data_IF_804143909615
#
_entry.id   IF_804143909615
#
_cell.length_a   1.000
_cell.length_b   1.000
_cell.length_c   1.000
_cell.angle_alpha   90.00
_cell.angle_beta   90.00
_cell.angle_gamma   90.00
#
_symmetry.space_group_name_H-M   'P 1'
#
loop_
_entity.id
_entity.type
_entity.pdbx_description
1 polymer ?
#
# COMPACT_ATOMS: atom_id res chain seq x y z
N UNK A 1 -10.17 -20.99 31.89
CA UNK A 1 -11.30 -20.61 30.98
C UNK A 1 -11.35 -19.62 30.39
N UNK A 2 -10.20 -19.75 28.85
CA UNK A 2 -9.71 -18.08 28.76
C UNK A 2 -9.26 -18.88 27.30
N UNK A 3 -9.08 -20.13 27.17
CA UNK A 3 -8.99 -20.81 25.81
C UNK A 3 -9.65 -20.44 24.56
N UNK A 4 -10.76 -20.67 24.77
CA UNK A 4 -12.16 -20.70 23.75
C UNK A 4 -12.32 -19.84 23.33
N UNK A 5 -11.87 -18.86 24.11
CA UNK A 5 -12.49 -17.27 23.14
C UNK A 5 -11.65 -16.78 21.92
N UNK A 6 -10.33 -17.07 21.99
CA UNK A 6 -8.99 -16.88 21.17
C UNK A 6 -9.12 -17.37 20.24
N UNK A 7 -9.41 -18.83 20.45
CA UNK A 7 -9.99 -19.66 19.08
C UNK A 7 -10.94 -19.08 18.34
N UNK A 8 -11.68 -18.62 18.87
CA UNK A 8 -13.14 -18.57 17.98
C UNK A 8 -12.77 -17.24 17.15
N UNK A 9 -12.17 -16.26 17.37
CA UNK A 9 -11.76 -14.88 16.73
C UNK A 9 -10.86 -15.34 15.43
N UNK A 10 -9.86 -16.63 16.31
CA UNK A 10 -8.99 -16.48 15.19
C UNK A 10 -9.89 -17.66 13.77
N UNK A 11 -10.65 -18.65 13.78
CA UNK A 11 -11.64 -18.98 13.08
C UNK A 11 -11.77 -18.05 12.46
N UNK A 12 -13.13 -17.05 13.03
CA UNK A 12 -13.43 -15.83 12.00
C UNK A 12 -12.56 -15.30 11.08
N UNK A 13 -11.36 -14.58 11.70
CA UNK A 13 -10.15 -14.07 11.03
C UNK A 13 -9.67 -15.15 9.71
N UNK A 14 -9.83 -16.15 9.77
CA UNK A 14 -9.19 -17.47 8.81
C UNK A 14 -10.37 -17.65 7.90
N UNK A 15 -11.70 -17.92 8.20
CA UNK A 15 -12.78 -17.99 7.00
C UNK A 15 -13.03 -16.97 6.05
N UNK A 16 -13.07 -15.51 6.78
CA UNK A 16 -13.08 -14.44 6.38
C UNK A 16 -11.54 -14.07 5.04
N UNK A 17 -10.45 -14.30 5.93
CA UNK A 17 -9.23 -14.97 4.82
C UNK A 17 -9.41 -15.66 3.75
N UNK A 18 -10.02 -16.64 4.00
CA UNK A 18 -9.92 -17.72 2.81
C UNK A 18 -10.88 -17.16 1.66
N UNK A 19 -11.91 -16.33 1.71
CA UNK A 19 -13.02 -15.86 0.80
C UNK A 19 -12.54 -14.56 0.41
N UNK A 20 -11.95 -13.48 0.92
CA UNK A 20 -11.48 -12.46 1.20
C UNK A 20 -10.32 -12.54 -0.14
N UNK A 21 -9.53 -13.22 0.72
CA UNK A 21 -7.88 -13.35 -0.10
C UNK A 21 -7.82 -14.09 -2.11
N UNK A 22 -8.62 -14.25 -2.53
CA UNK A 22 -9.39 -14.62 -3.83
C UNK A 22 -9.76 -13.42 -4.41
N UNK A 23 -9.88 -12.16 -4.04
CA UNK A 23 -9.80 -11.09 -4.87
C UNK A 23 -9.37 -9.88 -4.99
N UNK A 24 -8.24 -10.31 -4.78
CA UNK A 24 -7.12 -9.45 -5.70
C UNK A 24 -6.45 -8.84 -4.30
N UNK A 25 -4.67 -9.21 -3.88
CA UNK A 25 -4.27 -9.04 -2.94
C UNK A 25 -3.65 -7.84 -3.34
N UNK A 26 -4.00 -6.62 -2.77
CA UNK A 26 -3.78 -5.13 -3.01
C UNK A 26 -1.92 -4.90 -1.88
N UNK A 27 -1.03 -4.86 -3.22
CA UNK A 27 0.07 -4.28 -2.97
C UNK A 27 0.17 -3.01 -2.32
N UNK A 28 1.05 -2.86 -1.04
CA UNK A 28 1.49 -1.49 -0.30
C UNK A 28 2.46 -0.80 -1.89
N UNK A 29 3.11 -1.28 -2.30
CA UNK A 29 3.55 -0.69 -3.59
C UNK A 29 2.69 0.02 -4.49
N UNK A 30 1.40 -0.02 -4.73
CA UNK A 30 0.81 0.78 -5.47
C UNK A 30 0.17 2.13 -4.47
N UNK A 31 0.28 1.98 -2.89
CA UNK A 31 0.21 2.90 -2.41
C UNK A 31 1.26 4.36 -2.92
N UNK A 32 2.69 3.37 -2.79
CA UNK A 32 3.32 4.20 -2.78
C UNK A 32 3.41 4.86 -4.27
N UNK A 33 3.34 4.45 -5.12
CA UNK A 33 3.17 4.78 -6.59
C UNK A 33 1.82 6.07 -6.51
N UNK A 34 0.92 5.52 -6.42
CA UNK A 34 0.05 6.90 -6.23
C UNK A 34 0.41 7.91 -5.58
N UNK A 35 1.19 7.83 -4.19
CA UNK A 35 1.59 9.08 -3.14
C UNK A 35 2.63 9.74 -4.25
N UNK A 36 3.82 8.96 -5.27
CA UNK A 36 4.34 9.75 -5.61
C UNK A 36 4.53 10.12 -6.88
N UNK A 37 3.28 10.02 -7.18
CA UNK A 37 2.59 10.31 -8.95
C UNK A 37 1.89 11.92 -8.45
N UNK A 38 0.97 12.13 -7.46
CA UNK A 38 0.74 12.83 -6.63
C UNK A 38 1.75 14.19 -6.18
N UNK A 39 3.15 13.64 -5.47
CA UNK A 39 4.22 14.65 -5.42
C UNK A 39 4.65 14.96 -6.92
N UNK A 40 4.91 14.32 -7.63
CA UNK A 40 5.61 15.01 -8.76
C UNK A 40 4.76 15.12 -9.93
N UNK A 41 3.69 15.13 -9.39
CA UNK A 41 2.73 15.74 -10.76
C UNK A 41 2.23 14.87 -11.84
N UNK A 42 3.04 13.89 -12.02
CA UNK A 42 2.84 13.03 -13.52
C UNK A 42 3.35 11.75 -13.32
N UNK A 43 2.49 10.81 -14.04
CA UNK A 43 3.76 9.30 -13.93
C UNK A 43 5.01 9.19 -14.30
N UNK A 44 5.54 9.85 -15.32
CA UNK A 44 6.68 9.93 -15.73
C UNK A 44 7.38 10.73 -14.94
N UNK A 45 7.29 11.60 -14.12
CA UNK A 45 8.23 11.73 -13.20
C UNK A 45 8.25 11.28 -12.05
N UNK A 46 7.65 10.36 -11.60
CA UNK A 46 7.44 9.65 -10.40
C UNK A 46 7.61 8.57 -10.43
N UNK A 47 8.15 7.87 -11.52
CA UNK A 47 8.88 6.32 -11.89
C UNK A 47 10.41 6.60 -11.06
N UNK A 48 11.64 7.71 -11.42
CA UNK A 48 12.71 7.89 -11.00
C UNK A 48 12.64 7.73 -9.09
N UNK A 49 11.65 8.55 -8.49
CA UNK A 49 11.36 8.08 -6.99
C UNK A 49 11.13 6.61 -6.85
N UNK A 50 11.07 5.90 -7.12
CA UNK A 50 10.35 3.88 -7.20
C UNK A 50 11.47 3.56 -7.60
N UNK A 51 12.54 4.42 -8.41
CA UNK A 51 13.53 3.21 -8.99
C UNK A 51 12.76 2.18 -10.42
N UNK A 52 11.52 2.76 -10.99
CA UNK A 52 11.72 2.12 -11.92
C UNK A 52 11.80 2.45 -13.29
N UNK A 53 11.77 2.01 -14.12
CA UNK A 53 12.15 2.34 -15.69
C UNK A 53 11.04 3.53 -16.17
N UNK A 54 9.86 3.13 -16.42
CA UNK A 54 9.12 4.14 -16.50
C UNK A 54 7.63 4.57 -16.02
N UNK A 55 6.93 5.54 -16.70
CA UNK A 55 5.69 5.73 -16.15
C UNK A 55 4.94 5.24 -16.40
N UNK A 56 4.83 4.25 -17.36
CA UNK A 56 3.95 3.83 -17.77
C UNK A 56 3.48 2.00 -16.92
N UNK A 57 4.97 1.93 -16.06
CA UNK A 57 4.60 0.85 -14.81
C UNK A 57 3.95 1.68 -13.86
N UNK A 58 4.13 2.92 -13.29
CA UNK A 58 3.35 3.86 -11.99
C UNK A 58 2.07 3.72 -12.70
N UNK A 59 1.83 4.20 -13.63
CA UNK A 59 0.02 4.37 -13.75
C UNK A 59 -0.37 2.89 -14.05
N UNK A 60 0.31 2.25 -14.15
CA UNK A 60 0.07 0.30 -13.90
C UNK A 60 -0.70 0.03 -12.48
N UNK A 61 0.17 0.43 -11.67
CA UNK A 61 0.23 0.29 -10.48
C UNK A 61 -0.83 0.86 -9.73
N UNK A 62 -1.50 2.44 -9.99
CA UNK A 62 -2.34 3.51 -9.37
C UNK A 62 -3.54 3.02 -10.23
N UNK A 63 -3.35 2.13 -11.32
CA UNK A 63 -4.74 1.60 -11.73
C UNK A 63 -5.25 0.70 -11.23
N UNK A 64 -4.51 -0.55 -10.84
CA UNK A 64 -4.66 -1.85 -9.82
C UNK A 64 -5.25 -1.12 -8.98
N UNK A 65 -4.49 -0.11 -7.96
CA UNK A 65 -5.19 -0.22 -6.56
C UNK A 65 -6.65 0.76 -7.12
N UNK A 66 -6.56 1.49 -7.96
CA UNK A 66 -7.95 1.93 -8.39
C UNK A 66 -9.33 0.76 -8.48
N UNK A 67 -8.77 0.06 -9.23
CA UNK A 67 -9.36 -1.35 -9.88
C UNK A 67 -9.98 -1.98 -8.45
N UNK A 68 -9.22 -2.03 -7.46
CA UNK A 68 -9.01 -2.54 -6.22
C UNK A 68 -10.44 -1.59 -5.30
N UNK A 69 -10.15 -0.68 -5.22
CA UNK A 69 -11.22 -0.05 -4.54
C UNK A 69 -12.93 0.44 -5.34
N UNK A 70 -12.79 -0.38 -6.88
CA UNK A 70 -13.92 0.24 -7.61
C UNK A 70 -13.65 1.45 -8.07
N UNK A 71 -12.73 2.33 -7.92
CA UNK A 71 -13.06 3.81 -8.38
C UNK A 71 -11.70 3.84 -8.94
N UNK A 72 -12.02 5.18 -9.78
CA UNK A 72 -10.69 6.04 -10.64
C UNK A 72 -10.26 6.94 -9.38
N UNK A 73 -9.19 6.53 -8.86
CA UNK A 73 -8.69 7.68 -7.51
C UNK A 73 -7.62 9.20 -8.25
N UNK A 74 -7.26 9.19 -9.57
CA UNK A 74 -6.52 10.22 -9.81
C UNK A 74 -7.36 10.59 -11.48
N UNK A 75 -7.15 11.97 -11.87
CA UNK A 75 -7.65 12.43 -13.06
C UNK A 75 -6.49 13.35 -13.40
N UNK A 76 -6.11 13.83 -14.56
CA UNK A 76 -5.40 15.32 -15.48
C UNK A 76 -6.35 15.99 -15.29
N UNK A 77 -5.80 17.44 -14.55
CA UNK A 77 -6.66 18.69 -14.77
C UNK A 77 -5.24 19.48 -14.77
N UNK A 78 -5.76 20.60 -15.33
CA UNK A 78 -4.67 21.46 -15.67
C UNK A 78 -3.32 21.17 -16.04
N UNK A 79 -3.32 20.13 -17.04
CA UNK A 79 -1.99 19.19 -17.45
C UNK A 79 -1.41 18.26 -16.14
N UNK A 80 -2.05 18.25 -14.94
CA UNK A 80 -1.49 17.50 -13.53
C UNK A 80 -2.59 16.51 -13.39
N UNK A 81 -1.21 15.90 -12.86
CA UNK A 81 -2.44 14.43 -11.97
C UNK A 81 -3.05 14.96 -10.10
N UNK A 82 -4.07 15.17 -10.50
CA UNK A 82 -5.04 15.11 -8.93
C UNK A 82 -5.41 14.38 -8.40
N UNK A 83 -5.99 14.48 -7.29
CA UNK A 83 -7.18 13.24 -7.17
C UNK A 83 -8.26 13.77 -7.20
N UNK A 84 -9.11 12.47 -7.80
CA UNK A 84 -10.49 13.05 -7.46
C UNK A 84 -11.32 12.94 -6.13
N UNK A 85 -12.46 12.93 -5.82
CA UNK A 85 -13.44 13.14 -4.91
C UNK A 85 -13.28 11.72 -4.10
N UNK A 86 -13.10 10.44 -4.90
CA UNK A 86 -12.94 8.86 -4.30
C UNK A 86 -10.98 9.14 -4.05
N UNK A 87 -10.60 9.64 -4.79
CA UNK A 87 -9.25 9.70 -3.82
C UNK A 87 -8.93 10.09 -2.77
N UNK A 88 -9.47 11.54 -2.71
CA UNK A 88 -9.40 12.39 -1.31
C UNK A 88 -9.95 11.86 -0.34
N UNK A 89 -11.49 11.61 -0.24
CA UNK A 89 -11.79 10.52 0.76
C UNK A 89 -10.27 9.14 1.15
N UNK A 90 -10.27 8.31 -0.33
CA UNK A 90 -9.37 7.24 0.53
C UNK A 90 -7.89 7.83 0.81
N UNK A 91 -7.56 8.96 0.81
CA UNK A 91 -5.90 9.29 0.73
C UNK A 91 -5.77 9.15 2.39
N UNK A 92 -6.45 9.67 3.28
CA UNK A 92 -5.99 9.45 5.00
C UNK A 92 -5.73 8.19 5.29
N UNK A 93 -6.41 6.99 4.75
CA UNK A 93 -6.27 5.49 4.93
C UNK A 93 -5.03 4.90 4.27
N UNK A 94 -4.59 5.62 2.89
CA UNK A 94 -3.06 5.32 2.49
C UNK A 94 -2.28 5.65 3.33
N UNK A 95 -2.60 6.69 4.02
CA UNK A 95 -1.23 7.47 4.95
C UNK A 95 -0.85 6.64 5.36
N UNK A 96 -2.09 6.06 6.23
CA UNK A 96 -1.57 5.29 7.55
C UNK A 96 -1.28 3.97 7.70
N UNK A 97 -1.41 3.18 6.13
CA UNK A 97 -1.10 2.26 5.73
C UNK A 97 0.47 2.48 5.51
N UNK A 98 0.65 3.28 4.75
CA UNK A 98 2.14 3.81 4.50
C UNK A 98 3.22 3.97 5.75
N UNK A 99 2.43 4.75 6.87
CA UNK A 99 3.29 4.53 8.18
C UNK A 99 3.05 3.48 8.74
N UNK A 100 2.41 2.79 9.27
CA UNK A 100 2.56 1.29 9.31
C UNK A 100 3.60 0.69 8.86
N UNK A 101 3.67 0.45 7.09
CA UNK A 101 4.90 -0.21 6.45
C UNK A 101 6.22 0.37 6.66
N UNK A 102 5.81 1.65 7.00
CA UNK A 102 6.96 2.42 6.99
C UNK A 102 7.88 2.08 8.58
N UNK A 103 7.26 2.21 9.87
CA UNK A 103 7.67 1.49 11.07
C UNK A 103 7.80 0.17 11.10
N UNK A 104 7.39 -0.71 10.41
CA UNK A 104 7.60 -2.01 10.32
C UNK A 104 9.29 -2.38 9.76
N UNK A 105 9.01 -1.43 8.61
CA UNK A 105 10.65 -1.34 7.45
C UNK A 105 11.83 -1.13 8.66
N UNK A 106 11.68 0.46 9.36
CA UNK A 106 12.34 0.86 10.67
C UNK A 106 12.68 0.01 11.48
N UNK A 107 11.83 -0.77 12.17
CA UNK A 107 12.05 -1.92 12.71
C UNK A 107 12.66 -3.13 12.48
N UNK A 108 13.09 -3.30 11.14
CA UNK A 108 13.53 -4.63 10.29
C UNK A 108 14.93 -3.69 10.30
N UNK A 109 15.11 -2.71 10.24
CA UNK A 109 16.83 -1.98 10.13
C UNK A 109 17.37 -1.68 11.27
N UNK A 110 16.76 -1.56 12.23
CA UNK A 110 17.35 -1.31 13.53
C UNK A 110 17.44 -2.38 13.90
N UNK A 111 16.76 -4.05 13.79
CA UNK A 111 17.26 -5.49 14.23
C UNK A 111 18.49 -6.10 13.30
N UNK A 112 18.69 -5.10 12.17
CA UNK A 112 19.68 -5.80 11.61
C UNK A 112 21.15 -4.85 12.03
N UNK A 113 21.04 -3.33 12.21
CA UNK A 113 22.34 -2.77 12.51
C UNK A 113 22.66 -3.54 13.83
N UNK A 114 21.62 -3.70 14.91
CA UNK A 114 22.27 -4.07 16.45
C UNK A 114 22.58 -5.87 16.43
N UNK A 115 23.33 -6.25 15.30
CA UNK A 115 23.43 -7.71 15.56
C UNK A 115 23.79 -8.19 16.31
N UNK A 116 23.08 -9.38 17.19
CA UNK A 116 23.45 -10.09 18.09
C UNK A 116 23.49 -11.01 17.39
N UNK A 117 24.75 -12.19 17.31
CA UNK A 117 25.16 -13.39 16.87
C UNK A 117 24.06 -14.12 17.72
N UNK A 118 22.93 -14.85 16.95
CA UNK A 118 22.45 -15.86 17.81
C UNK A 118 23.38 -17.22 17.14
N UNK A 119 24.09 -17.58 17.81
CA UNK A 119 24.54 -18.70 18.54
C UNK A 119 26.02 -18.44 19.25
N UNK A 120 25.65 -18.68 20.86
CA UNK A 120 27.15 -18.99 21.31
C UNK A 120 26.34 -20.21 22.48
#
# INVERSE_FOLDING_TARGET
MTETSIQSAATVIVTIGKEVISEVTMRVTYIYSLLAALRAGSYAAAAPLLHLETGSAVGKQVHKLGKHCGARLVAIKDGRLQLTPAGEELLPHLLQIVAADAAIKALRVARRSSGMPANA
#
